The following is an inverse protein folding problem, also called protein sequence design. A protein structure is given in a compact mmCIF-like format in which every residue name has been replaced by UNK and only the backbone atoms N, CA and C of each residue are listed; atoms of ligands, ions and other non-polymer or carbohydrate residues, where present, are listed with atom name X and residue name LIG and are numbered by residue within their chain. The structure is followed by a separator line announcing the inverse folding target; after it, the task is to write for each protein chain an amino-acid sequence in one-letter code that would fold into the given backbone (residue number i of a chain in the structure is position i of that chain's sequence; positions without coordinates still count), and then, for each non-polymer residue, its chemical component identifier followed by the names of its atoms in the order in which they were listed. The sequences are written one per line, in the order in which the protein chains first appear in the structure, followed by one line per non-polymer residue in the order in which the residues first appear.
data_IF_158590117852
#
_entry.id   IF_158590117852
#
_cell.length_a   1.000
_cell.length_b   1.000
_cell.length_c   1.000
_cell.angle_alpha   90.00
_cell.angle_beta   90.00
_cell.angle_gamma   90.00
#
_symmetry.space_group_name_H-M   'P 1'
#
loop_
_entity.id
_entity.type
_entity.pdbx_description
1 polymer ?
#
# COMPACT_ATOMS: atom_id res chain seq x y z
N UNK A 1 12.40 -8.30 4.22
CA UNK A 1 11.11 -8.98 3.51
C UNK A 1 9.71 -8.34 4.70
N UNK A 2 9.28 -7.70 4.26
CA UNK A 2 7.77 -7.40 4.69
C UNK A 2 6.66 -8.00 4.85
N UNK A 3 6.38 -8.73 6.12
CA UNK A 3 5.33 -9.03 6.51
C UNK A 3 3.95 -8.52 5.83
N UNK A 4 3.16 -9.25 5.28
CA UNK A 4 1.97 -8.86 4.56
C UNK A 4 0.61 -8.16 5.70
N UNK A 5 -0.48 -7.91 5.59
CA UNK A 5 -1.30 -7.12 6.39
C UNK A 5 -2.00 -8.04 6.91
N UNK A 6 -1.87 -9.27 5.93
CA UNK A 6 -2.91 -10.67 6.95
C UNK A 6 -1.69 -10.94 7.88
N UNK A 7 -0.45 -11.52 7.65
CA UNK A 7 0.51 -12.01 8.76
C UNK A 7 0.52 -11.14 9.68
N UNK A 8 0.40 -9.68 9.94
CA UNK A 8 0.34 -8.94 10.83
C UNK A 8 -1.03 -9.20 11.99
N UNK A 9 -1.67 -9.17 10.56
CA UNK A 9 -3.28 -9.66 11.79
C UNK A 9 -2.89 -10.53 12.17
N UNK A 10 -2.87 -11.90 11.55
CA UNK A 10 -3.09 -13.18 12.21
C UNK A 10 -2.07 -12.96 13.49
N UNK A 11 -1.41 -12.44 13.42
CA UNK A 11 -0.03 -12.46 14.98
C UNK A 11 -0.79 -11.67 15.80
N UNK A 12 -1.32 -10.86 15.36
CA UNK A 12 -1.90 -9.61 16.84
C UNK A 12 -3.41 -10.71 17.31
N UNK A 13 -3.95 -11.02 16.16
CA UNK A 13 -5.41 -12.09 16.77
C UNK A 13 -4.38 -13.22 17.83
N UNK A 14 -3.05 -13.64 17.33
CA UNK A 14 -2.81 -14.59 17.86
C UNK A 14 -2.13 -13.88 19.75
N UNK A 15 -1.26 -13.05 19.35
CA UNK A 15 -1.40 -12.37 20.73
C UNK A 15 -2.70 -12.04 21.62
N UNK A 16 -3.44 -11.67 20.92
CA UNK A 16 -4.61 -11.32 21.95
C UNK A 16 -5.55 -12.53 22.76
N UNK A 17 -5.41 -13.83 22.00
CA UNK A 17 -6.12 -14.82 22.18
C UNK A 17 -4.77 -15.28 23.52
N UNK A 18 -3.52 -15.31 23.49
CA UNK A 18 -2.59 -15.53 23.91
C UNK A 18 -2.93 -14.49 25.13
N UNK A 19 -2.99 -13.18 25.12
CA UNK A 19 -3.40 -12.50 26.47
C UNK A 19 -4.58 -13.11 27.37
N UNK A 20 -5.74 -13.36 26.23
CA UNK A 20 -7.07 -13.54 27.11
C UNK A 20 -7.00 -14.94 27.95
N UNK A 21 -6.05 -15.65 27.81
CA UNK A 21 -5.88 -17.27 28.27
C UNK A 21 -4.78 -16.63 29.34
N UNK A 22 -3.90 -15.99 29.33
CA UNK A 22 -2.78 -15.72 30.31
C UNK A 22 -3.47 -15.57 31.64
N UNK A 23 -2.98 -16.59 32.43
CA UNK A 23 -2.96 -16.38 34.41
C UNK A 23 -2.13 -15.75 35.36
N UNK A 24 -1.15 -14.91 34.33
CA UNK A 24 -0.67 -14.36 35.15
C UNK A 24 -0.37 -12.47 34.15
N UNK A 25 -0.88 -11.55 35.09
CA UNK A 25 -1.05 -10.20 34.92
C UNK A 25 0.15 -9.72 33.69
N UNK A 26 1.77 -9.86 34.27
CA UNK A 26 3.02 -10.19 33.51
C UNK A 26 2.73 -9.99 32.02
N UNK A 27 2.11 -11.41 31.77
CA UNK A 27 2.26 -12.53 30.86
C UNK A 27 1.19 -11.67 29.98
N UNK A 28 -0.29 -11.23 30.42
CA UNK A 28 -0.88 -10.38 29.41
C UNK A 28 -0.50 -9.09 29.55
N UNK A 29 0.32 -8.60 29.90
CA UNK A 29 0.45 -6.98 29.46
C UNK A 29 1.64 -7.02 28.53
N UNK A 30 2.54 -8.56 28.46
CA UNK A 30 3.18 -8.18 27.36
C UNK A 30 2.57 -8.77 26.20
N UNK A 31 1.80 -9.81 26.33
CA UNK A 31 1.37 -9.89 25.04
C UNK A 31 0.07 -9.02 23.74
N UNK A 32 -0.65 -8.28 25.17
CA UNK A 32 -1.39 -6.97 24.69
C UNK A 32 -0.06 -5.95 24.00
N UNK A 33 0.90 -5.93 24.55
CA UNK A 33 1.43 -5.08 24.38
C UNK A 33 2.06 -5.58 21.98
N UNK A 34 2.38 -7.26 22.61
CA UNK A 34 2.91 -7.86 21.03
C UNK A 34 1.80 -7.54 19.86
N UNK A 35 0.39 -7.77 20.48
CA UNK A 35 -0.93 -7.29 19.83
C UNK A 35 -0.41 -6.11 19.38
N UNK A 36 -0.75 -4.98 20.09
CA UNK A 36 -0.33 -3.54 19.85
C UNK A 36 0.56 -3.24 18.39
N UNK A 37 1.70 -3.92 18.85
CA UNK A 37 2.53 -4.21 17.70
C UNK A 37 2.39 -4.24 16.38
N UNK A 38 1.62 -5.63 16.63
CA UNK A 38 1.40 -6.43 15.40
C UNK A 38 -0.10 -5.75 14.31
N UNK A 39 -0.74 -5.14 15.07
CA UNK A 39 -1.51 -3.86 14.73
C UNK A 39 -1.24 -2.85 13.74
N UNK A 40 -0.12 -2.45 14.80
CA UNK A 40 0.47 -1.32 14.51
C UNK A 40 1.58 -1.49 13.09
N UNK A 41 1.88 -2.67 12.93
CA UNK A 41 2.75 -3.38 11.47
C UNK A 41 1.68 -3.36 10.34
N UNK A 42 0.48 -4.53 10.76
CA UNK A 42 -0.36 -4.38 9.95
C UNK A 42 -1.16 -2.77 9.18
N UNK A 43 -1.62 -2.31 9.92
CA UNK A 43 -1.70 -0.51 9.37
C UNK A 43 -0.62 -0.54 8.68
N UNK A 44 0.73 -0.37 8.75
CA UNK A 44 1.70 0.37 7.84
C UNK A 44 1.39 -0.36 6.57
N UNK A 45 1.54 -1.82 6.91
CA UNK A 45 1.35 -2.90 5.32
C UNK A 45 0.35 -2.03 4.59
N UNK A 46 -0.74 -2.21 5.09
CA UNK A 46 -1.97 -1.54 4.02
C UNK A 46 -1.62 -0.13 3.71
N UNK A 47 -1.29 0.25 4.30
CA UNK A 47 -1.21 2.21 3.88
C UNK A 47 -0.05 2.08 2.92
N UNK A 48 1.02 1.54 2.94
CA UNK A 48 2.29 0.78 2.02
C UNK A 48 1.65 0.33 0.60
N UNK A 49 0.58 -0.50 1.28
CA UNK A 49 -0.15 -1.47 -0.71
C UNK A 49 -1.16 -0.03 -1.27
N UNK A 50 -1.92 0.83 -0.55
CA UNK A 50 -2.61 1.54 -0.72
C UNK A 50 -2.07 2.87 -1.33
N UNK A 51 -0.44 3.18 -0.83
CA UNK A 51 0.38 4.26 -1.57
C UNK A 51 0.57 3.44 -2.69
N UNK A 52 1.37 2.31 -2.84
CA UNK A 52 1.70 1.77 -4.38
C UNK A 52 0.52 2.06 -5.42
N UNK A 53 -0.77 1.11 -4.72
CA UNK A 53 -1.65 1.47 -6.00
C UNK A 53 -2.00 2.88 -6.29
N UNK A 54 -2.33 3.76 -6.04
CA UNK A 54 -2.21 4.90 -5.44
C UNK A 54 -1.21 5.83 -6.88
N UNK A 55 -0.03 5.32 -6.69
CA UNK A 55 1.29 6.22 -7.52
C UNK A 55 1.06 5.18 -8.66
N UNK A 56 0.54 3.43 -8.76
CA UNK A 56 0.94 2.92 -9.85
C UNK A 56 -0.65 3.96 -10.85
N UNK A 57 -1.30 3.86 -10.11
CA UNK A 57 -2.91 4.66 -10.94
C UNK A 57 -2.01 6.28 -11.38
N UNK A 58 -1.90 7.04 -10.96
CA UNK A 58 -1.29 8.30 -11.59
C UNK A 58 -0.09 8.75 -12.38
N UNK A 59 0.63 7.38 -12.33
CA UNK A 59 1.85 6.61 -13.13
C UNK A 59 1.35 6.40 -14.62
N UNK A 60 -0.05 5.63 -14.69
CA UNK A 60 -0.54 5.24 -15.85
C UNK A 60 -1.78 6.14 -16.47
N UNK A 61 -2.07 7.65 -15.39
CA UNK A 61 -2.80 8.80 -15.78
C UNK A 61 -1.86 9.32 -16.64
N UNK A 62 -0.66 9.84 -15.79
CA UNK A 62 0.62 10.76 -16.65
C UNK A 62 0.82 9.98 -18.03
N UNK A 63 1.03 8.62 -18.18
CA UNK A 63 1.62 7.48 -19.51
C UNK A 63 0.38 8.20 -20.25
N UNK A 64 -1.03 8.35 -20.17
CA UNK A 64 -1.85 8.55 -21.16
C UNK A 64 -1.87 9.83 -21.40
N UNK A 65 -1.62 10.86 -20.43
CA UNK A 65 -1.84 11.78 -20.80
C UNK A 65 -0.31 11.96 -21.80
N UNK A 66 0.69 11.57 -21.45
CA UNK A 66 2.14 12.20 -21.78
C UNK A 66 1.18 11.55 -24.17
N UNK A 67 1.16 10.33 -23.88
CA UNK A 67 0.69 9.44 -24.97
C UNK A 67 -0.16 10.77 -26.13
N UNK A 68 -1.54 10.93 -25.10
CA UNK A 68 -2.20 12.15 -26.00
C UNK A 68 -1.73 13.66 -26.61
N UNK A 69 -0.74 13.62 -25.65
CA UNK A 69 0.11 15.38 -25.87
C UNK A 69 1.01 14.69 -27.06
N UNK A 70 1.62 14.07 -26.91
CA UNK A 70 2.74 13.28 -27.83
C UNK A 70 1.85 13.14 -29.61
N UNK A 71 0.61 12.29 -29.45
CA UNK A 71 -0.30 12.06 -30.74
C UNK A 71 -0.72 13.67 -31.12
N UNK A 72 -1.27 14.17 -30.32
CA UNK A 72 -1.78 15.66 -30.72
C UNK A 72 -0.56 16.37 -31.69
N UNK A 73 0.75 16.25 -30.48
CA UNK A 73 1.94 16.79 -31.06
C UNK A 73 2.15 16.68 -33.07
N UNK A 74 2.03 14.85 -32.77
CA UNK A 74 2.70 14.28 -34.24
C UNK A 74 1.84 14.55 -35.22
N UNK A 75 0.21 14.82 -34.91
CA UNK A 75 -0.62 15.86 -35.88
C UNK A 75 -0.53 17.30 -36.05
N UNK A 76 0.00 17.80 -35.27
CA UNK A 76 0.51 18.98 -35.64
C UNK A 76 1.50 19.46 -36.65
N UNK A 77 2.69 18.34 -36.33
CA UNK A 77 3.26 18.63 -37.24
C UNK A 77 3.03 17.79 -38.78
N UNK A 78 2.52 17.11 -38.53
CA UNK A 78 2.03 16.09 -39.90
C UNK A 78 1.31 17.58 -40.97
N UNK A 79 0.27 18.38 -40.11
CA UNK A 79 -0.15 19.36 -40.62
C UNK A 79 0.42 20.28 -41.64
N UNK A 80 1.60 20.55 -40.42
CA UNK A 80 2.47 21.39 -40.88
C UNK A 80 3.40 21.27 -42.14
N UNK A 81 3.22 20.01 -42.29
CA UNK A 81 4.24 19.79 -43.16
C UNK A 81 3.54 19.67 -44.27
N UNK A 82 2.43 19.01 -44.76
CA UNK A 82 1.21 19.00 -45.74
C UNK A 82 0.74 20.53 -46.20
N UNK A 83 1.01 21.58 -45.26
CA UNK A 83 0.48 23.15 -46.31
C UNK A 83 2.26 23.32 -46.97
N UNK A 84 3.25 23.15 -47.22
CA UNK A 84 4.56 23.25 -47.99
C UNK A 84 4.93 22.42 -49.08
#
# INVERSE_FOLDING_TARGET
MADTYEMCCERAELAAKAAANATLDNVRDRELRAEKTWRGLAEKARSVAEQRDKMEREKREQRAADAEMAEMAALQVAEVSESY
#
